data_IF_404794248313
#
_entry.id   IF_404794248313
#
_cell.length_a   1.000
_cell.length_b   1.000
_cell.length_c   1.000
_cell.angle_alpha   90.00
_cell.angle_beta   90.00
_cell.angle_gamma   90.00
#
_symmetry.space_group_name_H-M   'P 1'
#
loop_
_entity.id
_entity.type
_entity.pdbx_description
1 polymer ?
#
# COMPACT_ATOMS: atom_id res chain seq x y z
N UNK A 1 36.71 10.50 4.07
CA UNK A 1 35.87 9.58 4.15
C UNK A 1 36.64 8.23 4.14
N UNK A 2 35.84 7.17 5.03
CA UNK A 2 36.43 5.80 4.91
C UNK A 2 35.54 5.29 3.68
N UNK A 3 36.57 4.49 3.33
CA UNK A 3 36.49 3.61 2.10
C UNK A 3 35.22 2.55 2.77
N UNK A 4 34.03 2.33 1.97
CA UNK A 4 33.05 1.39 2.42
C UNK A 4 33.62 0.02 1.62
N UNK A 5 33.79 -0.49 2.78
CA UNK A 5 34.28 -2.45 2.77
C UNK A 5 32.86 -3.02 1.83
N UNK A 6 33.06 -3.29 0.84
CA UNK A 6 31.65 -3.95 -0.47
C UNK A 6 31.90 -5.15 0.01
N UNK A 7 32.80 -6.15 0.60
CA UNK A 7 33.15 -7.20 1.07
C UNK A 7 32.41 -7.88 1.37
N UNK A 8 31.44 -7.38 2.56
CA UNK A 8 31.04 -7.89 4.08
C UNK A 8 29.72 -8.41 3.77
N UNK A 9 28.84 -8.51 2.78
CA UNK A 9 27.48 -9.21 2.82
C UNK A 9 27.28 -10.25 1.55
N UNK A 10 27.59 -11.33 1.75
CA UNK A 10 26.80 -12.16 0.70
C UNK A 10 25.17 -12.33 1.35
N UNK A 11 24.47 -11.75 1.92
CA UNK A 11 23.31 -11.91 2.08
C UNK A 11 22.55 -11.05 0.58
N UNK A 12 21.77 -11.08 0.01
CA UNK A 12 20.68 -11.02 -1.17
C UNK A 12 20.06 -10.27 -0.33
N UNK A 13 20.11 -9.10 0.00
CA UNK A 13 18.59 -7.99 0.41
C UNK A 13 17.48 -7.97 -0.47
N UNK A 14 16.32 -8.56 0.10
CA UNK A 14 15.62 -8.19 -0.79
C UNK A 14 15.56 -7.25 -1.56
N UNK A 15 15.09 -6.73 -2.63
CA UNK A 15 14.43 -5.76 -3.32
C UNK A 15 12.87 -5.15 -3.59
N UNK A 16 12.28 -4.08 -2.66
CA UNK A 16 10.71 -4.03 -2.09
C UNK A 16 10.69 -2.44 -2.97
N UNK A 17 9.76 -2.30 -4.19
CA UNK A 17 9.22 -1.21 -4.87
C UNK A 17 8.11 -0.94 -4.00
N UNK A 18 8.13 0.34 -3.81
CA UNK A 18 7.32 1.16 -3.32
C UNK A 18 6.59 2.01 -4.09
N UNK A 19 5.47 1.79 -4.34
CA UNK A 19 4.32 2.41 -5.22
C UNK A 19 4.09 4.34 -4.70
N UNK A 20 5.09 4.98 -5.51
CA UNK A 20 4.66 6.60 -5.14
C UNK A 20 3.54 7.51 -4.87
N UNK A 21 2.98 8.22 -4.15
CA UNK A 21 1.96 9.63 -4.66
C UNK A 21 2.60 9.97 -5.48
N UNK A 22 1.56 10.89 -6.91
CA UNK A 22 2.07 11.69 -7.31
C UNK A 22 1.48 13.24 -6.62
N UNK A 23 2.25 14.25 -6.38
CA UNK A 23 1.77 15.11 -5.49
C UNK A 23 2.48 16.46 -6.44
N UNK A 24 2.06 17.65 -6.94
CA UNK A 24 2.23 18.80 -7.42
C UNK A 24 3.71 18.21 -8.54
N UNK A 25 3.68 17.43 -9.77
CA UNK A 25 3.87 16.77 -10.25
C UNK A 25 5.28 16.10 -9.97
N UNK A 26 5.76 15.58 -8.97
CA UNK A 26 6.77 15.26 -7.98
C UNK A 26 5.72 13.82 -7.65
N UNK A 27 6.74 12.61 -7.70
CA UNK A 27 6.45 11.35 -7.28
C UNK A 27 7.24 11.25 -6.06
N UNK A 28 6.55 11.14 -4.80
CA UNK A 28 6.60 10.70 -3.28
C UNK A 28 6.42 10.37 -2.75
N UNK A 29 6.74 9.76 -0.98
CA UNK A 29 6.65 8.99 -0.57
C UNK A 29 6.25 9.35 0.77
N UNK A 30 5.93 9.45 2.09
CA UNK A 30 6.05 9.09 3.74
C UNK A 30 7.64 8.63 3.53
N UNK A 31 8.66 9.04 4.42
CA UNK A 31 9.64 8.55 4.92
C UNK A 31 9.24 7.22 6.11
N UNK A 32 8.61 7.40 6.51
CA UNK A 32 8.04 6.09 7.42
C UNK A 32 7.92 4.90 6.66
N UNK A 33 7.53 4.61 5.17
CA UNK A 33 7.85 3.45 4.31
C UNK A 33 8.81 2.94 4.38
N UNK A 34 10.11 3.96 3.70
CA UNK A 34 11.43 3.78 3.65
C UNK A 34 12.20 3.11 4.94
N UNK A 35 11.71 3.48 5.97
CA UNK A 35 12.31 3.35 7.42
C UNK A 35 11.72 1.69 8.07
N UNK A 36 10.67 1.78 7.62
CA UNK A 36 10.02 0.62 7.52
C UNK A 36 10.89 -0.62 7.23
N UNK A 37 11.16 -0.58 5.65
CA UNK A 37 11.40 -1.34 4.83
C UNK A 37 12.86 -1.58 5.39
N UNK A 38 13.83 -0.53 5.21
CA UNK A 38 15.27 -1.07 5.77
C UNK A 38 15.20 -1.48 7.35
N UNK A 39 13.79 -1.37 8.41
CA UNK A 39 13.85 -1.76 9.34
C UNK A 39 13.85 -3.43 9.34
N UNK A 40 12.91 -3.56 8.19
CA UNK A 40 12.91 -5.16 8.07
C UNK A 40 14.02 -5.91 7.09
N UNK A 41 14.85 -5.75 7.27
CA UNK A 41 16.36 -5.86 6.45
C UNK A 41 16.21 -5.98 4.86
N UNK A 42 15.54 -4.96 4.44
CA UNK A 42 15.29 -4.82 3.01
C UNK A 42 15.74 -3.32 2.06
N UNK A 43 15.89 -3.56 1.09
CA UNK A 43 16.20 -2.43 0.03
C UNK A 43 14.89 -2.05 -0.29
N UNK A 44 14.69 -0.88 -0.10
CA UNK A 44 13.18 0.30 -0.30
C UNK A 44 14.20 0.49 -1.47
N UNK A 45 12.70 0.76 -2.83
CA UNK A 45 13.08 1.37 -4.17
C UNK A 45 11.77 1.95 -4.42
N UNK A 46 11.57 3.23 -4.39
CA UNK A 46 10.76 4.33 -5.25
C UNK A 46 10.31 3.99 -6.39
N UNK A 47 9.10 3.53 -6.97
CA UNK A 47 9.09 3.38 -8.15
C UNK A 47 7.67 4.92 -8.31
N UNK A 48 8.31 5.54 -9.23
CA UNK A 48 7.69 7.10 -9.76
C UNK A 48 6.75 7.04 -10.47
N UNK A 49 5.47 7.39 -10.23
CA UNK A 49 4.35 7.44 -11.07
C UNK A 49 4.41 7.45 -12.52
N UNK A 50 4.22 6.73 -13.21
CA UNK A 50 4.11 6.99 -15.21
C UNK A 50 3.28 5.32 -15.47
N UNK A 51 3.02 5.55 -16.71
CA UNK A 51 2.31 4.52 -17.34
C UNK A 51 2.72 3.57 -18.77
N UNK A 52 3.92 3.84 -18.82
CA UNK A 52 4.74 2.89 -19.68
C UNK A 52 4.90 1.78 -19.26
N UNK A 53 4.30 1.05 -19.68
CA UNK A 53 4.08 -0.48 -19.46
C UNK A 53 5.35 -1.44 -19.41
N UNK A 54 5.74 -1.25 -20.55
CA UNK A 54 6.89 -2.19 -20.73
C UNK A 54 8.25 -1.63 -19.68
N UNK A 55 8.67 -0.37 -19.22
CA UNK A 55 9.43 0.01 -18.24
C UNK A 55 8.73 -0.75 -17.16
N UNK A 56 7.60 -0.27 -16.71
CA UNK A 56 6.92 -0.82 -15.37
C UNK A 56 7.16 -2.70 -15.53
N UNK A 57 7.06 -3.13 -16.40
CA UNK A 57 7.50 -4.84 -16.34
C UNK A 57 8.70 -5.03 -16.30
N UNK A 58 9.86 -4.66 -16.43
CA UNK A 58 11.13 -4.47 -16.79
C UNK A 58 11.38 -4.00 -15.40
N UNK A 59 11.02 -3.49 -14.60
CA UNK A 59 11.07 -2.55 -13.13
C UNK A 59 10.29 -3.92 -12.02
N UNK A 60 9.37 -4.99 -12.42
CA UNK A 60 8.44 -5.28 -11.69
C UNK A 60 9.61 -6.85 -11.81
N UNK A 61 10.16 -7.40 -12.86
CA UNK A 61 11.25 -8.53 -12.44
C UNK A 61 12.55 -8.36 -12.19
N UNK A 62 13.14 -6.79 -11.62
CA UNK A 62 13.89 -6.98 -10.82
C UNK A 62 13.78 -7.06 -9.33
N UNK A 63 12.60 -6.65 -9.15
CA UNK A 63 11.81 -6.86 -7.54
C UNK A 63 11.62 -7.87 -7.25
N UNK A 64 11.29 -8.07 -5.84
CA UNK A 64 11.36 -9.13 -4.95
C UNK A 64 10.24 -9.13 -4.36
N UNK A 65 9.58 -8.00 -3.95
CA UNK A 65 8.50 -7.49 -3.63
C UNK A 65 7.75 -6.17 -4.12
N UNK A 66 6.77 -6.05 -3.57
CA UNK A 66 6.06 -4.80 -3.95
C UNK A 66 5.10 -4.21 -3.01
N UNK A 67 5.33 -3.19 -2.30
CA UNK A 67 4.49 -2.38 -1.49
C UNK A 67 3.67 -1.04 -2.14
N UNK A 68 2.37 -1.38 -1.56
CA UNK A 68 1.41 0.29 -2.38
C UNK A 68 0.99 0.58 -1.00
N UNK A 69 1.15 2.09 -1.43
CA UNK A 69 1.36 3.06 -0.03
C UNK A 69 -0.09 3.65 -0.26
N UNK A 70 -0.26 4.06 1.36
CA UNK A 70 -1.31 5.07 0.89
C UNK A 70 -1.80 6.24 0.48
N UNK A 71 -3.09 7.13 0.26
CA UNK A 71 -3.12 8.10 -0.35
C UNK A 71 -4.14 8.53 -0.50
N UNK A 72 -5.13 9.14 -1.27
CA UNK A 72 -6.75 9.73 -1.67
C UNK A 72 -7.40 8.31 -1.68
N UNK A 73 -8.89 8.57 -2.55
CA UNK A 73 -9.27 7.79 -3.10
C UNK A 73 -9.22 7.42 -4.40
N UNK A 74 -9.64 6.15 -4.49
CA UNK A 74 -10.37 5.29 -6.12
C UNK A 74 -10.83 6.15 -7.23
N UNK A 75 -10.88 5.82 -8.48
CA UNK A 75 -12.12 6.21 -8.94
C UNK A 75 -12.83 4.81 -9.21
N UNK A 76 -13.79 5.12 -8.94
CA UNK A 76 -14.74 3.78 -8.09
C UNK A 76 -15.36 3.01 -9.70
N UNK A 77 -15.12 4.01 -10.88
CA UNK A 77 -15.19 3.18 -12.18
C UNK A 77 -14.53 1.60 -12.32
N UNK A 78 -13.72 1.95 -11.66
CA UNK A 78 -12.88 0.44 -11.86
C UNK A 78 -13.34 -0.59 -10.92
N UNK A 79 -14.41 0.03 -10.01
CA UNK A 79 -15.15 -1.06 -9.56
C UNK A 79 -16.38 -1.14 -10.29
N UNK A 80 -16.97 -0.85 -11.34
CA UNK A 80 -18.12 -0.49 -11.99
C UNK A 80 -19.38 0.18 -11.57
N UNK A 81 -18.96 1.55 -10.49
CA UNK A 81 -19.41 1.91 -9.49
C UNK A 81 -19.48 3.63 -10.34
N UNK A 82 -20.68 4.50 -9.75
CA UNK A 82 -20.58 5.78 -10.16
C UNK A 82 -20.43 6.10 -9.01
N UNK A 83 -19.57 7.59 -9.12
CA UNK A 83 -19.01 8.20 -7.99
C UNK A 83 -20.18 8.79 -7.23
N UNK A 84 -19.72 8.68 -5.86
CA UNK A 84 -20.83 9.41 -4.52
C UNK A 84 -20.81 10.67 -4.06
N UNK A 85 -21.49 11.93 -4.09
CA UNK A 85 -20.71 12.90 -3.31
C UNK A 85 -19.77 13.07 -2.17
N UNK A 86 -19.60 11.95 -1.75
CA UNK A 86 -18.74 12.00 -0.08
C UNK A 86 -17.27 11.35 -0.89
N UNK A 87 -17.04 10.75 -2.20
CA UNK A 87 -15.60 10.86 -2.91
C UNK A 87 -15.31 11.77 -2.70
N UNK A 88 -13.95 11.57 -1.92
CA UNK A 88 -12.85 12.28 -2.14
C UNK A 88 -11.87 12.63 -3.63
N UNK A 89 -10.26 12.70 -2.72
CA UNK A 89 -10.10 13.12 -4.51
C UNK A 89 -9.40 12.20 -4.64
N UNK A 90 -9.56 11.90 -6.51
CA UNK A 90 -8.79 10.64 -7.15
C UNK A 90 -7.54 10.90 -7.89
N UNK A 91 -6.63 10.42 -7.74
CA UNK A 91 -5.42 10.29 -9.13
C UNK A 91 -5.63 9.45 -10.07
N UNK A 92 -6.16 9.94 -11.09
CA UNK A 92 -6.55 8.52 -12.51
C UNK A 92 -4.79 7.90 -13.15
N UNK A 93 -3.95 9.03 -12.97
CA UNK A 93 -2.64 8.57 -12.90
C UNK A 93 -2.08 7.61 -12.43
N UNK A 94 -2.16 7.59 -11.03
CA UNK A 94 -1.62 6.82 -10.12
C UNK A 94 -2.61 5.46 -9.99
N UNK A 95 -3.96 5.86 -10.06
CA UNK A 95 -4.78 4.70 -10.07
C UNK A 95 -4.12 3.88 -11.45
N UNK A 96 -4.01 4.28 -12.62
CA UNK A 96 -3.74 3.30 -13.39
C UNK A 96 -2.01 2.60 -12.98
N UNK A 97 -1.24 3.68 -12.58
CA UNK A 97 -0.12 3.06 -12.45
C UNK A 97 -0.22 2.20 -10.89
N UNK A 98 -0.97 2.04 -9.94
CA UNK A 98 -1.07 1.52 -8.91
C UNK A 98 -1.80 -0.17 -9.71
N UNK A 99 -2.76 -0.05 -10.30
CA UNK A 99 -3.43 -1.54 -11.16
C UNK A 99 -2.36 -2.04 -12.05
N UNK A 100 -1.56 -1.50 -12.72
CA UNK A 100 -0.37 -1.62 -13.38
C UNK A 100 0.73 -2.53 -12.41
N UNK A 101 0.82 -1.94 -11.93
CA UNK A 101 1.56 -2.58 -10.60
C UNK A 101 1.24 -3.82 -10.25
N UNK A 102 0.07 -3.78 -9.84
CA UNK A 102 -0.77 -5.28 -8.91
C UNK A 102 -0.48 -5.83 -10.03
N UNK A 103 -1.31 -6.04 -11.29
CA UNK A 103 -1.31 -6.95 -12.23
C UNK A 103 -0.13 -7.83 -12.53
N UNK A 104 1.05 -6.74 -12.97
CA UNK A 104 2.56 -7.30 -13.23
C UNK A 104 3.25 -7.87 -12.04
N UNK A 105 2.81 -7.71 -11.11
CA UNK A 105 3.60 -8.03 -9.75
C UNK A 105 2.63 -9.74 -8.94
N UNK A 106 1.14 -9.62 -9.90
CA UNK A 106 0.79 -11.23 -9.54
C UNK A 106 0.74 -11.89 -10.42
N UNK A 107 1.00 -11.46 -11.85
CA UNK A 107 1.64 -12.62 -13.33
C UNK A 107 2.78 -12.75 -12.60
N UNK A 108 3.59 -12.36 -12.44
CA UNK A 108 4.96 -12.32 -11.48
C UNK A 108 5.43 -13.24 -10.72
N UNK A 109 4.04 -13.35 -9.42
CA UNK A 109 4.08 -14.03 -8.31
C UNK A 109 4.56 -13.73 -6.91
N UNK A 110 5.00 -12.03 -7.12
CA UNK A 110 5.88 -11.88 -5.72
C UNK A 110 4.78 -11.56 -4.80
N UNK A 111 5.04 -11.38 -3.66
CA UNK A 111 4.41 -10.38 -2.84
C UNK A 111 4.20 -9.33 -3.44
N UNK A 112 2.82 -9.23 -2.74
CA UNK A 112 2.14 -7.93 -2.57
C UNK A 112 1.50 -7.31 -1.23
N UNK A 113 1.76 -6.01 -1.03
CA UNK A 113 1.51 -5.58 0.37
C UNK A 113 1.06 -4.38 0.15
N UNK A 114 -0.17 -3.92 0.95
CA UNK A 114 -1.01 -2.57 0.25
C UNK A 114 -1.15 -2.06 1.78
N UNK A 115 -0.95 -0.96 1.63
CA UNK A 115 -1.46 0.06 2.99
C UNK A 115 -2.37 0.81 2.68
N UNK A 116 -3.66 1.44 3.72
CA UNK A 116 -5.03 2.14 3.48
C UNK A 116 -5.34 1.60 1.95
N UNK A 117 -4.74 2.91 1.03
CA UNK A 117 -5.29 3.10 -0.28
C UNK A 117 -4.69 2.04 -0.89
N UNK A 118 -3.26 1.28 -1.10
CA UNK A 118 -2.70 0.16 -0.93
C UNK A 118 -3.52 -0.93 -0.84
N UNK A 119 -4.00 -1.26 0.23
CA UNK A 119 -4.96 -2.49 0.64
C UNK A 119 -5.96 -2.53 -0.82
N UNK A 120 -6.89 -1.42 -0.74
CA UNK A 120 -7.93 -0.79 -1.80
C UNK A 120 -7.96 -1.42 -3.12
N UNK A 121 -6.76 -0.81 -3.90
CA UNK A 121 -6.18 -1.08 -4.62
C UNK A 121 -6.28 -2.64 -4.86
N UNK A 122 -5.75 -3.27 -4.23
CA UNK A 122 -5.39 -4.57 -4.23
C UNK A 122 -6.88 -5.79 -4.45
N UNK A 123 -7.33 -5.27 -3.20
CA UNK A 123 -9.08 -5.45 -3.69
C UNK A 123 -10.11 -5.48 -4.42
N UNK A 124 -9.65 -4.09 -5.05
CA UNK A 124 -10.28 -4.31 -6.17
C UNK A 124 -9.50 -4.62 -7.51
N UNK A 125 -8.43 -4.67 -7.66
CA UNK A 125 -7.81 -5.84 -8.88
C UNK A 125 -7.81 -6.99 -9.16
N UNK A 126 -8.19 -7.42 -7.90
CA UNK A 126 -8.41 -8.87 -7.63
C UNK A 126 -10.35 -9.34 -8.01
N UNK A 127 -10.76 -7.72 -8.30
CA UNK A 127 -12.36 -7.89 -8.69
C UNK A 127 -12.90 -7.88 -7.21
N UNK A 128 -12.82 -7.49 -6.28
CA UNK A 128 -13.46 -6.70 -4.75
C UNK A 128 -13.79 -5.47 -5.08
N UNK A 129 -14.74 -5.20 -4.34
CA UNK A 129 -15.33 -3.65 -4.66
C UNK A 129 -15.27 -2.72 -2.73
N UNK A 130 -15.04 -1.62 -2.58
CA UNK A 130 -14.88 -0.56 -2.12
C UNK A 130 -15.91 0.18 -1.88
N UNK A 131 -16.38 0.47 -0.52
CA UNK A 131 -16.95 1.45 0.04
C UNK A 131 -16.14 3.37 -0.42
N UNK A 132 -17.07 4.17 -1.10
CA UNK A 132 -16.85 4.89 -1.06
C UNK A 132 -16.48 6.30 -0.29
N UNK A 133 -17.62 5.81 0.56
CA UNK A 133 -17.95 6.54 2.08
C UNK A 133 -18.32 5.54 2.97
N UNK A 134 -17.52 5.16 4.16
CA UNK A 134 -18.23 4.35 4.83
C UNK A 134 -19.70 4.59 6.26
N UNK A 135 -19.49 6.01 6.06
CA UNK A 135 -20.08 6.29 7.05
C UNK A 135 -21.83 6.61 6.00
N UNK A 136 -21.55 6.87 4.92
CA UNK A 136 -22.80 6.87 4.10
C UNK A 136 -23.69 5.44 3.67
N UNK A 137 -23.17 5.02 3.34
CA UNK A 137 -22.92 3.45 2.87
C UNK A 137 -22.65 2.05 3.70
N UNK A 138 -22.80 2.37 4.76
CA UNK A 138 -22.79 1.33 5.88
C UNK A 138 -23.86 1.32 6.89
N UNK A 139 -24.91 0.50 7.27
CA UNK A 139 -25.83 0.56 7.65
C UNK A 139 -26.10 0.69 9.36
N UNK A 140 -24.89 0.08 9.68
CA UNK A 140 -24.51 0.03 10.98
C UNK A 140 -23.69 1.27 11.71
N UNK A 141 -24.09 1.26 12.79
CA UNK A 141 -23.20 2.32 13.70
C UNK A 141 -21.44 2.03 13.79
N UNK A 142 -20.62 2.88 13.25
CA UNK A 142 -19.58 2.40 13.12
C UNK A 142 -18.67 3.10 14.13
N UNK A 143 -17.29 2.68 14.74
CA UNK A 143 -16.07 3.31 14.88
C UNK A 143 -16.01 4.80 14.61
N UNK A 144 -15.40 5.34 14.97
CA UNK A 144 -14.42 7.00 14.76
C UNK A 144 -13.46 6.61 14.25
N UNK A 145 -13.16 6.26 12.58
CA UNK A 145 -12.32 5.64 12.05
C UNK A 145 -11.49 7.19 11.61
N UNK A 146 -11.53 8.35 11.38
CA UNK A 146 -11.07 9.52 11.54
C UNK A 146 -11.12 9.89 13.03
N UNK A 147 -9.44 9.74 13.35
CA UNK A 147 -9.50 10.01 14.83
C UNK A 147 -8.41 11.25 15.31
N UNK A 148 -8.61 11.98 16.18
CA UNK A 148 -8.22 13.31 16.64
C UNK A 148 -7.14 12.62 17.86
N UNK A 149 -6.12 11.99 17.47
CA UNK A 149 -5.29 11.58 18.51
C UNK A 149 -3.92 11.54 17.66
N UNK A 150 -2.43 11.77 18.44
CA UNK A 150 -1.18 11.43 17.51
C UNK A 150 -1.21 10.01 17.24
N UNK A 151 -0.57 10.00 16.09
CA UNK A 151 -0.49 8.64 15.19
C UNK A 151 0.26 7.99 16.22
N UNK A 152 0.67 8.31 17.08
CA UNK A 152 1.93 7.28 17.90
C UNK A 152 0.87 6.48 19.31
N UNK A 153 -0.35 6.79 19.14
CA UNK A 153 -1.13 6.36 20.25
C UNK A 153 -2.39 5.36 19.18
N UNK A 154 -2.89 4.37 19.83
CA UNK A 154 -3.78 3.28 19.77
C UNK A 154 -4.90 4.07 20.05
N UNK A 155 -6.27 3.59 19.40
CA UNK A 155 -7.34 4.46 20.02
C UNK A 155 -8.66 3.35 20.20
N UNK A 156 -8.19 2.26 19.29
CA UNK A 156 -9.50 1.42 19.20
C UNK A 156 -8.55 -0.49 19.18
N UNK A 157 -9.51 -1.25 19.13
CA UNK A 157 -9.02 -2.81 19.05
C UNK A 157 -9.42 -3.27 18.00
N UNK A 158 -8.91 -4.01 17.16
CA UNK A 158 -8.74 -4.92 16.11
C UNK A 158 -8.60 -6.18 16.77
N UNK A 159 -9.55 -7.46 15.73
CA UNK A 159 -9.54 -8.65 15.74
C UNK A 159 -8.31 -9.56 15.27
N UNK A 160 -7.66 -10.56 15.15
CA UNK A 160 -7.06 -10.75 14.10
C UNK A 160 -7.64 -12.07 13.66
N UNK A 161 -7.85 -12.77 12.60
CA UNK A 161 -8.71 -13.76 12.10
C UNK A 161 -7.16 -14.98 12.14
N UNK A 162 -7.54 -16.24 13.04
CA UNK A 162 -7.11 -16.53 13.52
C UNK A 162 -6.60 -17.70 12.13
N UNK A 163 -4.99 -18.77 11.78
CA UNK A 163 -4.99 -19.02 10.57
C UNK A 163 -4.67 -18.18 9.65
N UNK A 164 -4.45 -16.84 9.64
CA UNK A 164 -4.12 -15.95 8.79
C UNK A 164 -2.29 -15.70 8.40
N UNK A 165 -2.11 -15.43 7.30
CA UNK A 165 -0.79 -14.46 7.08
C UNK A 165 -0.73 -13.66 8.20
N UNK A 166 -1.53 -12.47 8.29
CA UNK A 166 -1.33 -11.27 9.54
C UNK A 166 -1.30 -12.48 10.75
N UNK A 167 -1.81 -13.23 11.05
CA UNK A 167 -1.95 -14.28 12.56
C UNK A 167 -1.03 -14.45 12.97
N UNK A 168 -0.14 -15.15 11.64
CA UNK A 168 0.87 -16.39 11.85
C UNK A 168 2.22 -15.02 12.26
N UNK A 169 2.13 -13.50 11.42
CA UNK A 169 2.87 -12.79 11.61
C UNK A 169 3.16 -12.12 12.91
N UNK A 170 2.30 -12.02 13.53
CA UNK A 170 1.98 -10.65 14.32
C UNK A 170 1.73 -11.55 15.56
N UNK A 171 1.35 -13.07 15.93
CA UNK A 171 1.18 -14.05 16.91
C UNK A 171 0.71 -13.56 17.66
N UNK A 172 -0.37 -12.96 17.42
CA UNK A 172 -1.62 -12.40 18.60
C UNK A 172 -2.54 -12.16 17.94
N UNK A 173 -3.94 -12.72 18.55
CA UNK A 173 -5.42 -12.26 18.41
C UNK A 173 -5.89 -11.24 18.21
N UNK A 174 -5.43 -9.85 18.92
CA UNK A 174 -5.46 -8.61 18.99
C UNK A 174 -4.96 -7.91 19.23
N UNK A 175 -4.69 -6.54 18.30
CA UNK A 175 -3.92 -5.87 18.58
C UNK A 175 -4.99 -4.07 19.09
N UNK A 176 -4.12 -3.01 19.50
CA UNK A 176 -4.72 -1.86 19.55
C UNK A 176 -4.18 -1.11 18.77
N UNK A 177 -4.64 -0.71 17.72
CA UNK A 177 -4.49 0.31 16.62
C UNK A 177 -5.09 1.96 16.59
N UNK A 178 -4.83 2.64 15.66
CA UNK A 178 -5.28 3.64 15.14
C UNK A 178 -5.91 3.82 13.74
N UNK A 179 -6.70 5.17 13.47
CA UNK A 179 -6.96 5.24 12.23
C UNK A 179 -7.07 6.55 11.84
N UNK A 180 -6.63 7.20 10.72
CA UNK A 180 -6.74 8.52 9.97
C UNK A 180 -7.30 8.59 8.94
#
# INVERSE_FOLDING_TARGET
YRAIDYRQSQHDLPLIGISANFENGNSCIEHSYVISILQAGAIPVLLPVHNDIETLRKTIETLDGLMLTGGGDINPLYGNEEPLPPLGSIDAARDQFDFTLVKLAADRQIPIFGICRGHQIINMAFGGTNYQDIYSQHEQQLLKHSQSISREFGSHTVNIVNNTVLHSVLGTDSLIVNSY
#
